data_IF_600806421764
#
_entry.id   IF_600806421764
#
_cell.length_a   1.000
_cell.length_b   1.000
_cell.length_c   1.000
_cell.angle_alpha   90.00
_cell.angle_beta   90.00
_cell.angle_gamma   90.00
#
_symmetry.space_group_name_H-M   'P 1'
#
loop_
_entity.id
_entity.type
_entity.pdbx_description
1 polymer ?
#
# COMPACT_ATOMS: atom_id res chain seq x y z
N UNK A 1 0.47 1.49 -5.60
CA UNK A 1 -0.54 0.56 -4.90
C UNK A 1 -1.56 1.77 -3.84
N UNK A 2 -2.85 1.72 -4.50
CA UNK A 2 -3.73 3.02 -4.08
C UNK A 2 -4.98 2.48 -2.89
N UNK A 3 -4.80 3.43 -2.27
CA UNK A 3 -5.90 3.04 -0.82
C UNK A 3 -7.08 2.36 -1.18
N UNK A 4 -7.32 2.48 -2.50
CA UNK A 4 -8.96 1.60 -3.00
C UNK A 4 -8.51 0.16 -3.41
N UNK A 5 -7.07 0.15 -3.51
CA UNK A 5 -7.05 -1.58 -3.56
C UNK A 5 -6.88 -2.04 -2.46
N UNK A 6 -6.36 -1.32 -1.03
CA UNK A 6 -5.87 -2.11 0.06
C UNK A 6 -7.49 -2.20 1.03
N UNK A 7 -8.14 -0.87 0.48
CA UNK A 7 -9.39 -0.97 1.19
C UNK A 7 -10.51 -2.58 0.37
N UNK A 8 -10.43 -2.89 -0.83
CA UNK A 8 -10.25 -3.49 -0.65
C UNK A 8 -9.89 -5.18 -0.66
N UNK A 9 -8.72 -5.36 -0.73
CA UNK A 9 -7.99 -6.54 0.03
C UNK A 9 -8.29 -6.92 1.34
N UNK A 10 -8.79 -5.83 2.08
CA UNK A 10 -9.26 -5.91 3.94
C UNK A 10 -10.80 -6.38 3.59
N UNK A 11 -11.30 -5.91 2.92
CA UNK A 11 -13.29 -6.28 2.71
C UNK A 11 -12.66 -7.45 2.31
N UNK A 12 -12.61 -8.27 1.63
CA UNK A 12 -12.52 -9.68 0.95
C UNK A 12 -11.90 -10.31 2.35
N UNK A 13 -11.06 -9.81 3.14
CA UNK A 13 -9.90 -10.38 3.67
C UNK A 13 -10.73 -10.31 5.67
N UNK A 14 -11.46 -9.21 5.59
CA UNK A 14 -12.00 -9.47 7.04
C UNK A 14 -13.53 -9.29 6.77
N UNK A 15 -14.04 -9.22 5.81
CA UNK A 15 -15.41 -9.76 5.50
C UNK A 15 -15.76 -8.48 5.83
N UNK A 16 -15.75 -7.51 5.84
CA UNK A 16 -16.39 -5.76 6.13
C UNK A 16 -17.05 -4.93 5.28
N UNK A 17 -17.67 -4.02 5.45
CA UNK A 17 -18.10 -3.40 4.45
C UNK A 17 -17.14 -2.47 3.94
N UNK A 18 -17.01 -1.85 2.56
CA UNK A 18 -16.32 -1.11 1.94
C UNK A 18 -16.31 0.30 2.79
N UNK A 19 -16.95 0.94 3.49
CA UNK A 19 -16.67 1.93 4.24
C UNK A 19 -15.91 1.55 5.30
N UNK A 20 -16.48 0.42 6.39
CA UNK A 20 -15.37 -0.07 7.56
C UNK A 20 -14.34 0.04 7.38
N UNK A 21 -13.58 -0.99 5.21
CA UNK A 21 -12.79 -1.18 5.57
C UNK A 21 -11.26 0.09 5.06
N UNK A 22 -12.25 1.52 4.79
CA UNK A 22 -11.44 2.68 4.16
C UNK A 22 -10.99 3.12 5.50
N UNK A 23 -12.01 3.33 6.68
CA UNK A 23 -11.58 3.79 7.86
C UNK A 23 -10.59 3.14 8.58
N UNK A 24 -10.54 1.33 8.23
CA UNK A 24 -9.65 0.76 9.11
C UNK A 24 -8.16 0.87 8.33
N UNK A 25 -8.19 0.84 7.15
CA UNK A 25 -7.04 1.47 6.38
C UNK A 25 -6.63 2.40 6.75
N UNK A 26 -7.63 3.79 6.85
CA UNK A 26 -7.18 5.26 7.18
C UNK A 26 -5.81 5.13 8.73
N UNK A 27 -6.92 4.37 9.63
CA UNK A 27 -6.59 4.32 11.22
C UNK A 27 -5.08 3.63 11.20
N UNK A 28 -4.76 2.45 10.34
CA UNK A 28 -3.70 1.50 10.32
C UNK A 28 -3.03 2.42 10.08
N UNK A 29 -2.94 3.01 8.27
CA UNK A 29 -1.60 4.36 7.94
C UNK A 29 -1.62 5.30 9.23
N UNK A 30 -2.05 5.53 10.46
CA UNK A 30 -1.50 6.89 10.31
C UNK A 30 -0.99 6.49 11.78
N UNK A 31 -1.47 4.95 12.15
CA UNK A 31 -1.22 4.24 13.37
C UNK A 31 1.07 4.16 12.76
N UNK A 32 0.67 3.80 11.74
CA UNK A 32 2.21 3.31 10.96
C UNK A 32 2.87 4.57 10.92
N UNK A 33 2.55 5.70 10.16
CA UNK A 33 3.28 6.92 10.09
C UNK A 33 3.88 7.65 11.51
N UNK A 34 2.77 7.22 12.83
CA UNK A 34 3.50 7.30 14.54
C UNK A 34 4.24 6.51 14.92
N UNK A 35 4.62 5.35 14.37
CA UNK A 35 5.72 4.50 14.47
C UNK A 35 7.28 4.51 13.30
N UNK A 36 6.70 4.94 12.62
CA UNK A 36 7.47 4.92 11.31
C UNK A 36 8.76 6.41 11.81
N UNK A 37 10.34 6.26 11.93
CA UNK A 37 10.64 7.00 11.98
C UNK A 37 11.17 8.24 10.98
N UNK A 38 10.55 9.48 11.09
CA UNK A 38 10.60 10.64 9.38
C UNK A 38 11.53 10.03 8.52
N UNK A 39 12.58 9.51 8.40
CA UNK A 39 13.00 8.65 7.26
C UNK A 39 12.64 7.65 6.71
N UNK A 40 11.71 7.50 6.79
CA UNK A 40 10.80 5.95 6.15
C UNK A 40 9.71 6.72 5.25
N UNK A 41 9.23 7.94 6.45
CA UNK A 41 7.78 8.89 5.69
C UNK A 41 8.08 8.82 4.02
N UNK A 42 8.91 10.10 3.39
CA UNK A 42 8.85 9.98 2.15
C UNK A 42 8.87 8.24 1.33
N UNK A 43 9.39 7.25 1.63
CA UNK A 43 9.47 6.11 1.10
C UNK A 43 7.87 5.75 0.82
N UNK A 44 7.16 5.45 2.21
CA UNK A 44 5.86 5.50 2.11
C UNK A 44 4.70 6.10 1.44
N UNK A 45 5.13 7.69 1.65
CA UNK A 45 4.41 8.10 0.43
C UNK A 45 4.63 8.21 -1.20
N UNK A 46 5.97 8.00 -1.50
CA UNK A 46 6.35 7.22 -2.79
C UNK A 46 5.31 6.01 -3.34
N UNK A 47 5.34 5.02 -2.26
CA UNK A 47 4.79 3.85 -2.41
C UNK A 47 3.15 4.18 -2.31
N UNK A 48 2.78 4.81 -1.46
CA UNK A 48 1.27 5.45 -1.66
C UNK A 48 0.38 6.01 -2.50
N UNK A 49 1.33 7.12 -2.90
CA UNK A 49 1.38 8.06 -4.66
C UNK A 49 1.54 7.27 -5.92
N UNK A 50 1.74 5.92 -5.58
CA UNK A 50 1.76 5.47 -7.10
C UNK A 50 3.20 5.73 -7.77
N UNK A 51 4.04 6.68 -7.43
CA UNK A 51 4.98 7.13 -7.98
C UNK A 51 6.55 5.74 -7.65
N UNK A 52 6.02 5.44 -6.59
CA UNK A 52 7.36 3.92 -7.09
C UNK A 52 7.29 3.34 -8.59
N UNK A 53 6.55 3.93 -9.95
CA UNK A 53 6.64 3.55 -10.24
C UNK A 53 7.33 4.57 -11.37
N UNK A 54 7.92 5.92 -10.93
CA UNK A 54 8.47 6.45 -11.74
C UNK A 54 9.98 7.13 -11.46
N UNK A 55 10.56 6.18 -10.35
CA UNK A 55 11.96 6.68 -9.80
C UNK A 55 12.96 5.31 -9.25
N UNK A 56 12.47 4.32 -9.44
CA UNK A 56 13.16 2.63 -8.68
C UNK A 56 12.70 2.12 -9.05
N UNK A 57 11.90 1.90 -10.44
CA UNK A 57 11.42 0.80 -11.16
C UNK A 57 12.14 -0.20 -11.72
N UNK A 58 13.20 -0.51 -11.24
CA UNK A 58 14.11 -2.12 -11.27
C UNK A 58 14.09 -2.57 -10.41
N UNK A 59 13.50 -2.91 -9.32
CA UNK A 59 13.64 -4.07 -7.84
C UNK A 59 12.38 -4.39 -7.48
N UNK A 60 11.64 -3.40 -7.24
CA UNK A 60 10.04 -3.50 -6.52
C UNK A 60 9.17 -4.34 -7.39
N UNK A 61 9.05 -3.14 -8.48
CA UNK A 61 8.30 -3.80 -9.53
C UNK A 61 8.45 -5.05 -10.01
N UNK A 62 9.72 -5.37 -10.14
CA UNK A 62 10.51 -6.72 -10.93
C UNK A 62 9.81 -8.04 -10.07
N UNK A 63 9.70 -7.30 -8.81
CA UNK A 63 9.12 -8.88 -7.74
C UNK A 63 7.96 -9.08 -7.49
N UNK A 64 7.13 -8.04 -7.51
CA UNK A 64 5.68 -8.21 -7.92
C UNK A 64 5.46 -8.41 -8.96
N UNK A 65 6.13 -7.92 -10.16
CA UNK A 65 5.46 -8.57 -11.33
C UNK A 65 6.15 -10.25 -11.87
N UNK A 66 7.11 -10.65 -11.36
CA UNK A 66 7.52 -11.96 -11.09
C UNK A 66 6.57 -12.60 -9.88
N UNK A 67 5.95 -12.45 -9.25
CA UNK A 67 4.60 -13.17 -8.72
C UNK A 67 3.93 -12.85 -8.95
N UNK A 68 3.22 -11.68 -9.85
CA UNK A 68 2.08 -11.73 -10.57
C UNK A 68 1.83 -12.29 -11.81
N UNK A 69 2.72 -12.41 -12.34
CA UNK A 69 3.19 -12.79 -14.14
C UNK A 69 4.77 -13.18 -14.50
N UNK A 70 4.79 -14.39 -13.92
CA UNK A 70 5.98 -14.92 -14.85
C UNK A 70 5.41 -16.15 -14.58
N UNK A 71 5.16 -16.74 -16.24
CA UNK A 71 4.85 -17.65 -16.96
C UNK A 71 2.93 -18.17 -16.89
#
# INVERSE_FOLDING_TARGET
>A
MDLDSLSKVVQERAGISKESADIAVRIVLEKVKERLPAPAQPMIEKMLSGEAAGGTGGGLGSMLGGLMGGE
#
